data_IF_781119514701
#
_entry.id   IF_781119514701
#
_cell.length_a   1.000
_cell.length_b   1.000
_cell.length_c   1.000
_cell.angle_alpha   90.00
_cell.angle_beta   90.00
_cell.angle_gamma   90.00
#
_symmetry.space_group_name_H-M   'P 1'
#
loop_
_entity.id
_entity.type
_entity.pdbx_description
1 polymer ?
#
# COMPACT_ATOMS: atom_id res chain seq x y z
N UNK A 1 21.02 -1.78 13.55
CA UNK A 1 21.62 -3.26 13.61
C UNK A 1 20.80 -4.12 12.31
N UNK A 2 19.54 -3.75 11.84
CA UNK A 2 18.59 -4.79 10.96
C UNK A 2 19.39 -4.11 9.74
N UNK A 3 19.89 -3.02 9.27
CA UNK A 3 20.24 -2.89 7.78
C UNK A 3 21.40 -2.99 7.24
N UNK A 4 22.40 -3.49 8.61
CA UNK A 4 23.36 -4.06 8.35
C UNK A 4 23.34 -5.53 7.98
N UNK A 5 22.56 -6.11 8.49
CA UNK A 5 22.61 -7.63 8.21
C UNK A 5 21.69 -7.71 7.03
N UNK A 6 20.98 -6.95 6.63
CA UNK A 6 20.35 -7.31 4.66
C UNK A 6 21.16 -6.89 3.94
N UNK A 7 21.84 -5.44 4.51
CA UNK A 7 22.95 -5.42 3.34
C UNK A 7 24.20 -6.44 3.09
N UNK A 8 24.59 -7.05 4.47
CA UNK A 8 25.94 -8.04 4.60
C UNK A 8 25.26 -9.54 3.57
N UNK A 9 23.98 -9.64 3.87
CA UNK A 9 23.01 -10.50 3.30
C UNK A 9 23.11 -10.70 1.65
N UNK A 10 23.16 -9.41 1.45
CA UNK A 10 22.43 -9.58 0.10
C UNK A 10 24.13 -9.67 -1.00
N UNK A 11 25.10 -8.46 -0.27
CA UNK A 11 26.53 -8.81 -0.62
C UNK A 11 26.96 -10.25 -0.72
N UNK A 12 26.60 -11.00 0.31
CA UNK A 12 27.29 -12.25 0.40
C UNK A 12 27.04 -13.23 -1.07
N UNK A 13 25.23 -13.11 -1.24
CA UNK A 13 24.61 -13.40 -1.82
C UNK A 13 25.34 -12.63 -3.69
N UNK A 14 25.29 -11.73 -3.74
CA UNK A 14 26.38 -11.38 -4.81
C UNK A 14 27.73 -11.70 -5.19
N UNK A 15 28.64 -11.46 -3.82
CA UNK A 15 29.92 -12.70 -3.63
C UNK A 15 29.57 -14.02 -4.36
N UNK A 16 28.89 -14.94 -3.76
CA UNK A 16 28.51 -16.37 -4.12
C UNK A 16 28.31 -16.12 -5.84
N UNK A 17 27.61 -15.13 -6.17
CA UNK A 17 26.76 -15.47 -7.91
C UNK A 17 27.93 -14.77 -8.34
N UNK A 18 28.84 -13.77 -8.04
CA UNK A 18 30.46 -13.61 -8.98
C UNK A 18 31.31 -14.64 -8.58
N UNK A 19 31.55 -15.80 -7.54
CA UNK A 19 32.16 -16.53 -7.41
C UNK A 19 32.23 -17.65 -8.35
N UNK A 20 30.80 -18.19 -8.41
CA UNK A 20 30.34 -19.37 -9.09
C UNK A 20 29.69 -18.98 -10.55
N UNK A 21 30.79 -19.19 -11.41
CA UNK A 21 30.39 -19.24 -12.91
C UNK A 21 29.42 -19.85 -13.00
N UNK A 22 28.45 -19.20 -13.73
CA UNK A 22 27.43 -20.10 -14.40
C UNK A 22 27.74 -21.51 -14.86
N UNK A 23 29.10 -21.67 -15.27
CA UNK A 23 29.15 -22.94 -15.68
C UNK A 23 29.54 -24.14 -14.28
N UNK A 24 29.66 -23.52 -13.09
CA UNK A 24 29.98 -24.15 -11.81
C UNK A 24 28.03 -25.23 -11.57
N UNK A 25 27.61 -24.15 -11.88
CA UNK A 25 25.65 -24.82 -11.11
C UNK A 25 24.69 -25.89 -11.98
N UNK A 26 25.45 -25.46 -13.67
CA UNK A 26 25.25 -26.40 -14.63
C UNK A 26 26.14 -27.85 -14.49
N UNK A 27 24.99 -28.67 -13.89
CA UNK A 27 25.68 -29.97 -13.58
C UNK A 27 25.84 -31.41 -14.57
N UNK A 28 24.93 -30.73 -16.05
CA UNK A 28 25.00 -31.58 -17.18
C UNK A 28 24.38 -30.38 -17.91
N UNK A 29 25.49 -29.68 -18.79
CA UNK A 29 24.96 -29.04 -20.34
C UNK A 29 24.28 -29.76 -21.22
N UNK A 30 23.34 -30.44 -21.61
CA UNK A 30 23.12 -31.78 -21.95
C UNK A 30 22.89 -30.83 -23.68
N UNK A 31 23.14 -30.15 -23.75
CA UNK A 31 23.51 -29.30 -25.25
C UNK A 31 24.58 -28.56 -25.15
N UNK A 32 25.23 -29.62 -24.87
CA UNK A 32 27.18 -29.63 -25.13
C UNK A 32 27.64 -30.92 -25.53
N UNK A 33 28.67 -30.36 -26.56
CA UNK A 33 28.92 -31.30 -27.48
C UNK A 33 29.93 -32.12 -26.51
N UNK A 34 29.93 -33.07 -26.51
CA UNK A 34 30.66 -34.34 -26.04
C UNK A 34 32.64 -33.82 -26.15
N UNK A 35 32.28 -33.46 -27.31
CA UNK A 35 34.18 -33.40 -27.51
C UNK A 35 34.70 -31.97 -27.06
N UNK A 36 33.87 -30.88 -26.06
CA UNK A 36 34.71 -29.33 -26.15
C UNK A 36 35.43 -30.04 -24.51
N UNK A 37 35.86 -30.67 -24.12
CA UNK A 37 36.26 -30.41 -22.49
C UNK A 37 37.80 -30.63 -22.12
N UNK A 38 38.63 -30.56 -23.42
CA UNK A 38 39.90 -30.30 -23.99
C UNK A 38 40.47 -28.70 -24.24
N UNK A 39 40.78 -28.03 -23.67
CA UNK A 39 40.86 -26.32 -23.52
C UNK A 39 42.43 -26.40 -24.57
N UNK A 40 42.29 -26.15 -26.18
CA UNK A 40 43.13 -25.29 -26.47
C UNK A 40 42.61 -25.33 -28.12
N UNK A 41 42.30 -24.37 -28.47
CA UNK A 41 42.88 -23.62 -30.03
C UNK A 41 41.48 -23.90 -30.95
N UNK A 42 40.59 -22.40 -31.69
CA UNK A 42 40.21 -22.29 -32.54
C UNK A 42 41.09 -22.86 -33.69
N UNK A 43 39.75 -24.12 -34.38
CA UNK A 43 40.35 -25.05 -35.69
C UNK A 43 39.28 -23.80 -36.60
N UNK A 44 40.15 -22.79 -37.20
CA UNK A 44 39.17 -22.83 -38.68
C UNK A 44 38.76 -23.61 -39.62
N UNK A 45 37.64 -23.78 -39.61
CA UNK A 45 37.27 -25.05 -40.62
C UNK A 45 37.05 -24.38 -41.93
N UNK A 46 38.19 -24.80 -43.14
CA UNK A 46 38.22 -24.05 -43.87
C UNK A 46 36.70 -24.52 -44.55
N UNK A 47 36.63 -23.51 -45.99
CA UNK A 47 34.72 -23.39 -46.35
C UNK A 47 34.84 -24.69 -46.96
N UNK A 48 35.47 -25.33 -47.56
CA UNK A 48 35.33 -26.31 -48.46
C UNK A 48 35.04 -27.91 -48.38
N UNK A 49 34.24 -28.09 -47.68
CA UNK A 49 33.67 -29.77 -47.18
C UNK A 49 32.14 -29.23 -47.33
N UNK A 50 31.76 -30.11 -48.89
CA UNK A 50 30.19 -29.92 -49.02
C UNK A 50 29.53 -31.16 -47.99
N UNK A 51 29.31 -30.99 -46.58
CA UNK A 51 28.79 -31.97 -46.19
C UNK A 51 27.53 -31.84 -45.79
N UNK A 52 26.43 -32.35 -46.85
CA UNK A 52 25.17 -32.90 -46.84
C UNK A 52 24.63 -33.49 -45.91
N UNK A 53 25.19 -33.54 -44.87
CA UNK A 53 24.89 -34.00 -43.40
C UNK A 53 24.34 -33.29 -42.31
N UNK A 54 22.93 -33.45 -42.22
CA UNK A 54 22.24 -32.89 -41.45
C UNK A 54 22.66 -32.71 -39.79
N UNK A 55 23.86 -33.51 -39.91
CA UNK A 55 23.91 -33.83 -38.15
C UNK A 55 25.04 -32.81 -38.16
N UNK A 56 25.59 -31.92 -38.80
CA UNK A 56 26.55 -31.64 -38.58
C UNK A 56 25.90 -29.83 -37.92
N UNK A 57 25.39 -29.24 -38.21
CA UNK A 57 24.24 -28.28 -37.64
C UNK A 57 24.17 -28.59 -36.22
N UNK A 58 23.74 -29.37 -36.08
CA UNK A 58 23.31 -30.00 -34.62
C UNK A 58 24.54 -29.54 -33.30
N UNK A 59 25.93 -29.50 -33.77
CA UNK A 59 26.98 -29.31 -32.95
C UNK A 59 27.35 -27.37 -32.78
N UNK A 60 26.99 -26.55 -33.68
CA UNK A 60 26.60 -25.46 -33.84
C UNK A 60 26.30 -24.78 -32.88
N UNK A 61 24.78 -24.90 -32.58
CA UNK A 61 23.58 -24.81 -31.90
C UNK A 61 22.71 -25.78 -31.77
N UNK A 62 22.86 -26.63 -30.48
CA UNK A 62 22.10 -27.75 -30.00
C UNK A 62 20.92 -27.11 -28.92
N UNK A 63 19.53 -26.93 -29.51
CA UNK A 63 18.34 -27.00 -29.26
C UNK A 63 17.73 -28.31 -28.75
N UNK A 64 17.15 -28.38 -27.21
CA UNK A 64 16.43 -29.50 -26.37
C UNK A 64 15.62 -30.76 -27.66
N UNK A 65 14.71 -29.95 -28.58
CA UNK A 65 14.17 -30.49 -29.46
C UNK A 65 15.14 -31.54 -30.76
N UNK A 66 16.18 -30.80 -30.98
CA UNK A 66 17.24 -31.50 -31.98
C UNK A 66 18.22 -32.62 -31.74
N UNK A 67 18.24 -32.15 -30.18
CA UNK A 67 18.93 -33.46 -29.37
C UNK A 67 18.07 -34.69 -29.50
N UNK A 68 16.95 -34.56 -28.71
CA UNK A 68 16.23 -35.71 -28.97
C UNK A 68 15.60 -36.21 -30.23
N UNK A 69 15.71 -35.93 -31.26
CA UNK A 69 15.46 -36.23 -32.58
C UNK A 69 16.98 -36.65 -33.14
N UNK A 70 17.83 -36.67 -32.84
CA UNK A 70 19.28 -37.14 -32.88
C UNK A 70 19.42 -38.16 -32.23
N UNK A 71 19.15 -38.41 -30.98
CA UNK A 71 19.54 -39.63 -29.83
C UNK A 71 18.54 -40.47 -30.29
N UNK A 72 17.02 -40.44 -31.29
CA UNK A 72 16.25 -41.17 -31.46
C UNK A 72 16.96 -41.50 -33.04
N UNK A 73 17.27 -40.74 -34.16
CA UNK A 73 18.09 -41.07 -34.77
C UNK A 73 19.46 -42.47 -34.79
N UNK A 74 20.03 -41.75 -33.83
CA UNK A 74 20.90 -42.82 -33.30
C UNK A 74 20.87 -44.22 -33.03
N UNK A 75 19.95 -43.87 -32.17
CA UNK A 75 19.38 -45.17 -31.74
C UNK A 75 19.05 -46.28 -32.78
N UNK A 76 18.14 -45.59 -33.94
CA UNK A 76 17.86 -46.48 -34.87
C UNK A 76 18.75 -46.84 -35.59
N UNK A 77 19.87 -46.08 -36.08
CA UNK A 77 21.38 -46.53 -36.90
C UNK A 77 22.18 -47.40 -36.08
N UNK A 78 22.29 -47.10 -34.46
CA UNK A 78 22.87 -48.93 -34.12
C UNK A 78 22.23 -49.79 -34.08
N UNK A 79 20.63 -49.92 -33.85
CA UNK A 79 19.49 -50.81 -33.57
C UNK A 79 20.20 -51.54 -35.26
N UNK A 80 20.08 -50.64 -36.38
CA UNK A 80 20.21 -51.54 -37.46
C UNK A 80 21.49 -52.02 -37.64
N UNK A 81 22.57 -51.40 -37.48
CA UNK A 81 23.80 -51.58 -36.89
C UNK A 81 24.24 -52.59 -36.70
N UNK A 82 23.75 -53.20 -35.32
CA UNK A 82 23.77 -53.88 -34.54
C UNK A 82 23.23 -55.33 -35.54
N UNK A 83 21.92 -55.19 -35.86
CA UNK A 83 21.02 -56.32 -36.59
C UNK A 83 22.17 -57.08 -37.67
N UNK A 84 22.56 -55.66 -38.53
CA UNK A 84 23.40 -56.17 -39.89
C UNK A 84 24.24 -56.80 -39.00
N UNK A 85 25.39 -56.16 -37.99
CA UNK A 85 26.52 -56.72 -37.59
C UNK A 85 25.95 -58.39 -37.02
N UNK A 86 25.41 -58.51 -36.44
CA UNK A 86 24.87 -59.97 -35.96
C UNK A 86 24.43 -60.83 -37.11
N UNK A 87 23.56 -60.65 -37.79
CA UNK A 87 23.19 -61.56 -38.62
C UNK A 87 24.47 -61.85 -39.39
N UNK A 88 25.52 -60.70 -40.05
CA UNK A 88 26.69 -61.34 -40.60
C UNK A 88 27.80 -62.03 -40.09
N UNK A 89 27.74 -62.04 -38.60
CA UNK A 89 28.65 -62.71 -37.72
C UNK A 89 28.53 -64.03 -37.85
N UNK A 90 26.71 -64.14 -37.66
CA UNK A 90 26.34 -65.28 -37.66
C UNK A 90 26.27 -66.43 -38.91
N UNK A 91 26.30 -65.68 -39.65
CA UNK A 91 26.00 -66.23 -41.30
C UNK A 91 28.02 -66.67 -41.35
N UNK A 92 28.35 -65.67 -41.45
CA UNK A 92 29.80 -66.38 -41.27
C UNK A 92 30.28 -67.26 -40.19
N UNK A 93 30.12 -67.47 -38.99
CA UNK A 93 30.10 -68.49 -38.03
C UNK A 93 29.35 -69.50 -38.52
N UNK A 94 28.49 -69.56 -39.03
CA UNK A 94 27.58 -71.20 -39.63
C UNK A 94 28.45 -71.75 -40.60
N UNK A 95 29.19 -70.76 -41.49
CA UNK A 95 29.90 -70.85 -42.82
C UNK A 95 30.65 -71.73 -42.43
N UNK A 96 31.55 -71.01 -41.13
CA UNK A 96 32.70 -71.74 -40.96
C UNK A 96 32.57 -73.27 -40.18
N UNK A 97 31.45 -73.23 -39.34
CA UNK A 97 31.14 -74.27 -38.61
C UNK A 97 30.74 -75.55 -39.63
N UNK A 98 30.14 -75.03 -41.03
CA UNK A 98 30.60 -76.56 -41.66
C UNK A 98 31.25 -76.63 -42.67
N UNK A 99 32.32 -75.49 -42.85
CA UNK A 99 33.22 -75.77 -43.88
C UNK A 99 34.65 -76.41 -43.41
N UNK A 100 34.37 -75.84 -41.76
CA UNK A 100 35.82 -76.12 -41.04
C UNK A 100 36.07 -77.78 -41.08
N UNK A 101 37.82 -78.02 -41.01
CA UNK A 101 37.62 -79.39 -40.55
C UNK A 101 38.42 -79.21 -38.96
N UNK A 102 38.02 -80.03 -38.55
CA UNK A 102 36.72 -80.61 -38.35
C UNK A 102 35.47 -80.09 -38.15
N UNK A 103 34.08 -80.54 -38.62
CA UNK A 103 33.23 -79.82 -38.31
C UNK A 103 32.82 -79.13 -37.00
N UNK A 104 31.97 -78.68 -36.40
CA UNK A 104 31.69 -78.27 -35.47
C UNK A 104 30.56 -78.64 -35.59
N UNK A 105 30.39 -79.55 -34.54
CA UNK A 105 29.07 -80.24 -34.01
C UNK A 105 28.68 -79.42 -32.32
N UNK A 106 27.79 -78.80 -32.35
CA UNK A 106 27.18 -78.47 -30.95
C UNK A 106 26.73 -79.33 -30.21
N UNK A 107 27.06 -79.84 -29.05
CA UNK A 107 26.35 -81.22 -28.57
C UNK A 107 25.26 -80.23 -27.24
N UNK A 108 24.67 -81.24 -27.00
CA UNK A 108 23.39 -80.65 -26.33
C UNK A 108 24.09 -80.26 -25.18
N UNK A 109 24.81 -80.96 -23.95
CA UNK A 109 25.51 -80.31 -23.38
C UNK A 109 26.01 -78.91 -22.97
N UNK A 110 26.39 -78.65 -24.19
CA UNK A 110 27.10 -77.61 -24.51
C UNK A 110 25.80 -76.14 -24.78
N UNK A 111 24.79 -76.79 -25.05
CA UNK A 111 23.60 -75.61 -25.12
C UNK A 111 23.20 -75.44 -23.39
N UNK A 112 22.81 -76.28 -22.97
CA UNK A 112 22.70 -76.32 -21.54
C UNK A 112 23.21 -75.69 -20.68
N UNK A 113 24.86 -75.89 -20.99
CA UNK A 113 25.58 -74.53 -20.23
C UNK A 113 25.75 -73.40 -20.53
N UNK A 114 25.32 -72.98 -22.19
CA UNK A 114 25.38 -71.56 -22.31
C UNK A 114 23.98 -70.82 -22.24
N UNK A 115 23.17 -71.65 -21.78
CA UNK A 115 21.81 -71.55 -21.14
C UNK A 115 21.45 -71.07 -19.67
N UNK A 116 22.29 -71.70 -18.87
CA UNK A 116 22.79 -71.76 -17.52
C UNK A 116 23.35 -70.19 -17.62
N UNK A 117 24.77 -70.36 -18.62
CA UNK A 117 25.38 -68.87 -18.32
C UNK A 117 24.66 -67.41 -18.74
N UNK A 118 24.07 -67.70 -19.67
CA UNK A 118 22.95 -66.95 -20.37
C UNK A 118 21.97 -66.24 -19.22
N UNK A 119 21.38 -67.38 -18.52
CA UNK A 119 20.32 -66.95 -17.70
C UNK A 119 20.84 -66.30 -16.10
N UNK A 120 22.09 -66.32 -15.62
CA UNK A 120 22.90 -65.30 -15.02
C UNK A 120 23.18 -64.09 -15.31
N UNK A 121 23.57 -64.20 -16.39
CA UNK A 121 24.13 -63.22 -16.76
C UNK A 121 22.49 -62.02 -17.42
N UNK A 122 21.51 -62.26 -17.79
CA UNK A 122 20.11 -61.97 -17.90
C UNK A 122 19.53 -61.19 -16.86
N UNK A 123 19.85 -62.07 -15.72
CA UNK A 123 19.32 -61.08 -14.46
C UNK A 123 20.40 -60.21 -13.61
N UNK A 124 21.38 -60.63 -14.00
CA UNK A 124 22.06 -59.49 -13.66
C UNK A 124 21.94 -58.56 -14.45
N UNK A 125 22.16 -58.30 -15.74
CA UNK A 125 21.52 -56.98 -16.45
C UNK A 125 20.26 -56.89 -16.07
N UNK A 126 19.29 -57.52 -15.48
CA UNK A 126 17.85 -57.32 -15.27
C UNK A 126 18.10 -56.04 -13.79
N UNK A 127 18.60 -56.67 -13.24
CA UNK A 127 19.32 -56.03 -11.73
C UNK A 127 19.93 -54.82 -12.11
N UNK A 128 20.62 -54.58 -12.45
CA UNK A 128 21.27 -53.65 -13.37
C UNK A 128 20.84 -52.46 -13.80
N UNK A 129 19.60 -52.82 -15.04
CA UNK A 129 18.84 -52.18 -15.61
C UNK A 129 17.86 -51.29 -14.16
N UNK A 130 17.27 -52.27 -13.69
CA UNK A 130 16.19 -51.62 -12.55
C UNK A 130 17.40 -50.58 -11.46
N UNK A 131 18.12 -51.14 -11.19
CA UNK A 131 18.76 -50.02 -10.29
C UNK A 131 19.17 -48.66 -11.04
N UNK A 132 19.76 -48.75 -12.73
CA UNK A 132 19.74 -47.32 -12.99
C UNK A 132 18.26 -46.46 -13.45
N UNK A 133 17.11 -47.41 -13.21
CA UNK A 133 16.06 -46.75 -13.80
C UNK A 133 15.66 -46.08 -12.47
N UNK A 134 15.31 -46.70 -11.68
CA UNK A 134 15.73 -46.09 -9.81
C UNK A 134 16.42 -45.19 -9.49
N UNK A 135 17.67 -45.13 -9.55
CA UNK A 135 18.49 -43.89 -9.55
C UNK A 135 17.93 -42.49 -10.68
N UNK A 136 18.36 -43.12 -12.28
CA UNK A 136 17.04 -41.81 -13.17
C UNK A 136 15.78 -41.42 -12.34
N UNK A 137 15.13 -41.92 -11.53
CA UNK A 137 13.61 -41.64 -11.35
C UNK A 137 14.04 -40.70 -9.63
N UNK A 138 15.02 -40.92 -8.86
CA UNK A 138 15.46 -40.24 -7.78
C UNK A 138 16.15 -38.45 -8.43
N UNK A 139 17.17 -39.22 -9.66
CA UNK A 139 17.72 -37.93 -9.98
C UNK A 139 16.76 -36.70 -10.71
N UNK A 140 15.68 -37.32 -11.58
CA UNK A 140 14.49 -36.52 -12.14
C UNK A 140 14.09 -35.68 -10.99
N UNK A 141 13.23 -36.54 -9.42
CA UNK A 141 13.20 -36.03 -8.67
C UNK A 141 13.74 -34.85 -7.96
N UNK A 142 14.44 -35.04 -7.66
CA UNK A 142 15.61 -34.22 -6.91
C UNK A 142 16.35 -32.77 -7.97
N UNK A 143 16.14 -33.29 -9.49
CA UNK A 143 16.33 -31.99 -10.19
C UNK A 143 15.08 -31.16 -9.93
N UNK A 144 14.20 -31.99 -10.62
CA UNK A 144 12.84 -30.98 -9.98
C UNK A 144 12.91 -30.29 -9.11
N UNK A 145 12.95 -30.88 -8.14
CA UNK A 145 13.08 -30.13 -6.22
C UNK A 145 14.11 -28.95 -6.61
N UNK A 146 15.08 -29.26 -7.09
CA UNK A 146 16.29 -28.45 -6.95
C UNK A 146 15.77 -26.95 -7.97
N UNK A 147 15.17 -27.12 -8.55
CA UNK A 147 14.75 -25.96 -10.13
C UNK A 147 13.77 -25.20 -9.55
N UNK A 148 12.86 -26.00 -7.96
CA UNK A 148 11.55 -25.31 -7.58
C UNK A 148 12.73 -24.42 -7.13
N UNK A 149 13.45 -24.87 -5.75
CA UNK A 149 14.24 -24.06 -5.17
C UNK A 149 15.18 -22.83 -5.68
N UNK A 150 15.50 -23.21 -6.37
CA UNK A 150 16.29 -22.59 -7.08
C UNK A 150 15.40 -20.66 -7.81
N UNK A 151 14.20 -21.30 -8.21
CA UNK A 151 13.24 -20.50 -8.87
C UNK A 151 13.23 -19.08 -7.57
N UNK A 152 12.81 -20.03 -6.53
CA UNK A 152 12.33 -19.51 -5.38
C UNK A 152 13.39 -18.59 -4.93
N UNK A 153 15.11 -19.17 -5.24
CA UNK A 153 15.67 -18.42 -4.68
C UNK A 153 16.23 -17.04 -5.39
N UNK A 154 15.88 -17.03 -6.53
CA UNK A 154 15.93 -15.78 -7.63
C UNK A 154 15.06 -14.82 -7.25
N UNK A 155 13.61 -15.40 -7.14
CA UNK A 155 12.29 -14.82 -6.58
C UNK A 155 12.62 -13.75 -5.31
N UNK A 156 13.28 -13.83 -4.72
CA UNK A 156 13.59 -13.96 -2.84
C UNK A 156 15.05 -13.01 -3.15
N UNK A 157 15.81 -13.29 -4.11
CA UNK A 157 16.69 -12.78 -4.20
C UNK A 157 16.36 -11.05 -5.49
N UNK A 158 15.97 -11.28 -6.13
CA UNK A 158 15.13 -9.55 -6.71
C UNK A 158 14.56 -8.84 -5.89
N UNK A 159 13.48 -9.87 -4.51
CA UNK A 159 13.00 -8.51 -3.66
C UNK A 159 13.96 -8.15 -2.93
N UNK A 160 14.83 -8.92 -2.22
CA UNK A 160 16.09 -8.37 -1.37
C UNK A 160 16.87 -7.13 -2.73
N UNK A 161 16.99 -7.24 -3.55
CA UNK A 161 17.55 -6.21 -4.24
C UNK A 161 16.61 -5.07 -4.34
N UNK A 162 15.41 -4.87 -4.22
CA UNK A 162 14.61 -3.47 -4.79
C UNK A 162 14.20 -3.25 -3.42
N UNK A 163 14.35 -3.76 -1.91
CA UNK A 163 13.59 -3.40 -0.99
C UNK A 163 14.61 -1.98 -0.34
N UNK A 164 16.01 -1.96 -0.66
CA UNK A 164 16.54 -1.11 -0.29
C UNK A 164 16.56 0.28 -1.18
N UNK A 165 16.37 -0.20 -2.29
CA UNK A 165 15.62 1.61 -2.91
C UNK A 165 14.43 1.94 -2.27
N UNK A 166 13.73 0.91 -2.20
CA UNK A 166 11.92 1.22 -1.32
C UNK A 166 12.51 2.07 0.20
N UNK A 167 13.38 1.45 0.55
CA UNK A 167 13.34 2.10 2.46
C UNK A 167 14.39 3.09 2.11
N UNK A 168 15.11 3.97 0.96
CA UNK A 168 15.40 4.95 1.05
C UNK A 168 14.41 6.11 0.42
N UNK A 169 13.60 5.24 -0.38
CA UNK A 169 12.57 6.26 -0.69
C UNK A 169 11.90 6.69 0.31
N UNK A 170 11.46 5.66 1.05
CA UNK A 170 10.38 5.70 2.44
C UNK A 170 11.07 6.88 3.76
N UNK A 171 12.03 6.37 3.53
CA UNK A 171 12.88 7.64 4.81
C UNK A 171 13.02 8.95 4.37
N UNK A 172 13.20 8.96 3.04
CA UNK A 172 13.31 10.21 2.26
C UNK A 172 11.77 10.83 2.53
N UNK A 173 10.90 10.21 2.20
CA UNK A 173 9.05 10.62 2.43
C UNK A 173 8.93 11.16 3.69
N UNK A 174 9.50 10.20 4.48
CA UNK A 174 9.66 10.62 6.80
C UNK A 174 10.02 11.69 6.39
N UNK A 175 11.47 12.07 6.26
CA UNK A 175 12.22 13.38 6.59
C UNK A 175 11.63 14.67 5.81
N UNK A 176 10.79 14.61 4.93
CA UNK A 176 10.30 14.88 3.92
C UNK A 176 8.79 15.80 4.54
N UNK A 177 7.90 14.98 5.11
CA UNK A 177 7.04 14.76 5.96
C UNK A 177 7.15 16.07 7.31
N UNK A 178 8.17 15.41 7.78
CA UNK A 178 8.85 15.92 9.24
C UNK A 178 9.23 17.00 9.41
N UNK A 179 9.98 17.72 8.10
CA UNK A 179 10.33 19.13 7.51
C UNK A 179 9.03 19.47 7.36
N UNK A 180 8.23 19.46 6.44
CA UNK A 180 6.99 19.61 6.33
C UNK A 180 6.03 20.48 7.30
N UNK A 181 5.84 19.36 8.47
CA UNK A 181 5.26 19.25 9.87
C UNK A 181 5.68 20.69 10.76
N UNK A 182 7.57 20.22 10.83
CA UNK A 182 8.28 21.20 11.49
C UNK A 182 8.08 22.52 11.26
N UNK A 183 7.87 22.80 9.70
CA UNK A 183 7.83 24.29 9.09
C UNK A 183 6.32 25.00 9.73
N UNK A 184 5.29 23.84 9.45
CA UNK A 184 3.81 24.15 9.17
C UNK A 184 4.01 24.58 11.01
N UNK A 185 4.69 23.88 11.78
CA UNK A 185 4.41 23.83 13.53
C UNK A 185 5.22 25.22 13.95
N UNK A 186 5.97 25.69 12.97
CA UNK A 186 6.95 26.73 13.28
C UNK A 186 6.14 28.56 12.34
N UNK A 187 5.31 28.04 11.60
CA UNK A 187 4.54 29.09 11.34
C UNK A 187 3.50 28.90 12.03
N UNK A 188 2.98 28.08 12.25
CA UNK A 188 1.61 28.19 13.20
C UNK A 188 1.98 28.73 14.58
N UNK A 189 3.24 28.80 14.86
CA UNK A 189 3.84 29.17 16.62
C UNK A 189 4.05 30.35 16.34
N UNK A 190 4.53 31.47 15.39
CA UNK A 190 4.56 32.49 15.08
C UNK A 190 3.72 33.36 14.68
N UNK A 191 2.48 32.55 14.21
CA UNK A 191 0.74 33.31 13.72
C UNK A 191 0.27 32.55 15.29
N UNK A 192 -0.08 32.58 15.96
CA UNK A 192 -0.59 31.79 17.01
C UNK A 192 -0.29 31.05 18.03
N UNK A 193 0.54 31.34 19.04
CA UNK A 193 1.40 30.50 20.12
C UNK A 193 0.36 29.62 20.92
N UNK A 194 -0.99 30.13 20.58
CA UNK A 194 -2.31 29.48 21.89
C UNK A 194 -2.73 28.37 20.76
N UNK A 195 -2.13 27.83 19.22
CA UNK A 195 -2.82 27.21 19.16
C UNK A 195 -1.73 25.88 18.78
N UNK A 196 -0.84 25.71 19.03
CA UNK A 196 0.46 25.23 19.22
C UNK A 196 0.94 24.97 21.03
N UNK A 197 -0.29 24.83 21.25
CA UNK A 197 0.47 24.02 22.44
C UNK A 197 -0.35 22.62 22.99
N UNK A 198 1.12 22.05 23.82
CA UNK A 198 0.42 20.75 24.12
C UNK A 198 -1.10 20.08 24.79
N UNK A 199 -1.41 19.08 24.53
CA UNK A 199 -2.96 18.63 24.92
C UNK A 199 -3.46 19.09 26.03
N UNK A 200 -2.55 18.90 27.51
CA UNK A 200 -2.79 19.59 28.48
C UNK A 200 -3.31 21.01 28.60
N UNK A 201 -2.46 21.65 27.89
CA UNK A 201 -2.91 23.27 28.06
C UNK A 201 -3.16 23.54 27.57
N UNK A 202 -4.03 22.85 25.87
CA UNK A 202 -4.75 23.38 25.36
C UNK A 202 -6.29 23.15 25.98
N UNK A 203 -6.32 22.25 26.97
CA UNK A 203 -7.91 21.58 27.76
C UNK A 203 -7.65 22.45 28.37
N UNK A 204 -7.00 23.06 29.34
CA UNK A 204 -6.59 24.29 30.74
C UNK A 204 -7.33 25.50 30.15
N UNK A 205 -6.56 25.96 28.63
CA UNK A 205 -6.75 26.84 27.88
C UNK A 205 -8.43 26.78 27.58
N UNK A 206 -8.71 26.01 27.14
CA UNK A 206 -10.21 25.83 26.60
C UNK A 206 -11.08 26.03 28.12
N UNK A 207 -10.67 25.33 29.16
CA UNK A 207 -11.73 25.32 30.73
C UNK A 207 -11.99 26.58 31.19
N UNK A 208 -10.60 27.88 30.81
CA UNK A 208 -10.25 28.94 30.95
C UNK A 208 -11.72 29.88 30.26
N UNK A 209 -11.39 29.56 28.80
CA UNK A 209 -12.49 30.25 27.64
C UNK A 209 -13.65 29.94 28.46
N UNK A 210 -14.05 28.73 28.45
CA UNK A 210 -15.52 28.04 28.94
C UNK A 210 -15.83 29.15 30.36
N UNK A 211 -14.90 29.06 30.98
CA UNK A 211 -15.89 29.80 32.91
C UNK A 211 -15.56 31.04 32.06
N UNK A 212 -14.25 31.68 31.38
CA UNK A 212 -14.83 33.36 30.90
C UNK A 212 -16.69 33.45 30.02
N UNK A 213 -16.52 32.82 29.15
CA UNK A 213 -17.92 32.22 28.58
C UNK A 213 -18.77 32.58 29.07
N UNK A 214 -19.05 31.43 30.49
CA UNK A 214 -20.16 31.57 31.28
C UNK A 214 -20.03 32.77 32.19
N UNK A 215 -19.05 33.64 32.57
CA UNK A 215 -19.14 34.89 33.23
C UNK A 215 -19.80 35.67 32.17
N UNK A 216 -19.41 36.01 30.98
CA UNK A 216 -20.13 37.22 30.12
C UNK A 216 -21.37 36.58 30.36
N UNK A 217 -22.36 35.41 29.67
CA UNK A 217 -23.31 35.06 29.25
C UNK A 217 -24.00 35.61 30.88
N UNK A 218 -23.45 35.68 31.69
CA UNK A 218 -24.35 36.00 33.41
C UNK A 218 -24.21 36.99 32.73
N UNK A 219 -22.81 38.23 33.21
CA UNK A 219 -23.31 39.76 32.93
C UNK A 219 -24.25 40.26 31.65
N UNK A 220 -24.58 39.65 30.38
CA UNK A 220 -25.44 40.00 29.51
C UNK A 220 -26.91 39.52 29.66
N UNK A 221 -26.76 38.78 30.89
CA UNK A 221 -28.38 38.27 30.97
C UNK A 221 -28.69 39.05 32.30
N UNK A 222 -28.06 39.33 33.44
CA UNK A 222 -27.87 40.53 34.43
C UNK A 222 -27.88 42.04 33.70
N UNK A 223 -27.00 42.20 32.49
CA UNK A 223 -27.54 43.49 31.71
C UNK A 223 -29.04 43.54 31.06
N UNK A 224 -29.53 42.54 30.37
CA UNK A 224 -30.60 42.09 29.43
C UNK A 224 -31.95 42.51 30.73
N UNK A 225 -32.18 42.05 31.93
CA UNK A 225 -32.45 42.23 33.00
C UNK A 225 -32.78 43.36 33.49
N UNK A 226 -32.03 44.25 33.67
CA UNK A 226 -31.39 45.91 34.16
C UNK A 226 -32.30 46.67 33.05
N UNK A 227 -31.92 46.40 31.79
CA UNK A 227 -32.24 47.07 30.63
C UNK A 227 -33.69 46.76 30.50
N UNK A 228 -34.60 45.77 30.46
CA UNK A 228 -35.70 45.35 30.95
C UNK A 228 -36.65 46.07 31.98
N UNK A 229 -35.74 46.18 33.26
CA UNK A 229 -36.64 47.06 34.24
C UNK A 229 -36.89 48.68 33.70
N UNK A 230 -34.78 49.22 33.33
CA UNK A 230 -34.84 50.50 33.14
C UNK A 230 -35.85 51.13 31.62
N UNK A 231 -36.04 49.97 30.74
CA UNK A 231 -37.09 50.66 29.79
C UNK A 231 -38.60 50.40 30.32
N UNK A 232 -38.81 49.57 31.53
CA UNK A 232 -40.32 49.68 32.36
C UNK A 232 -40.18 50.97 32.99
N UNK A 233 -39.32 51.44 33.28
CA UNK A 233 -39.26 52.44 34.83
C UNK A 233 -38.98 53.90 33.44
N UNK A 234 -38.86 54.01 32.33
CA UNK A 234 -38.68 54.71 31.57
C UNK A 234 -40.24 55.58 31.08
N UNK A 235 -40.90 53.92 30.37
CA UNK A 235 -42.15 54.02 30.19
C UNK A 235 -43.17 54.76 31.07
N UNK A 236 -42.90 54.11 32.25
CA UNK A 236 -43.94 54.55 33.58
C UNK A 236 -43.72 56.18 33.58
N UNK A 237 -42.18 57.02 33.41
CA UNK A 237 -42.33 58.13 33.92
C UNK A 237 -42.34 58.78 32.63
N UNK A 238 -42.47 58.55 31.34
CA UNK A 238 -43.31 58.68 30.67
C UNK A 238 -44.67 58.89 30.06
N UNK A 239 -45.28 57.64 30.90
CA UNK A 239 -46.75 57.99 31.32
C UNK A 239 -47.22 59.12 32.21
N UNK A 240 -46.54 58.69 33.49
CA UNK A 240 -46.74 60.15 34.21
C UNK A 240 -46.46 61.55 34.18
N UNK A 241 -45.73 61.74 33.44
CA UNK A 241 -45.40 63.45 32.09
C UNK A 241 -46.23 63.24 31.64
N UNK A 242 -46.72 62.32 30.83
CA UNK A 242 -47.82 62.74 29.73
C UNK A 242 -49.24 63.23 30.43
N UNK A 243 -49.37 62.37 31.82
CA UNK A 243 -50.90 63.11 32.97
C UNK A 243 -50.10 64.67 33.52
N UNK A 244 -48.89 64.75 34.10
CA UNK A 244 -48.56 65.98 34.39
C UNK A 244 -48.66 67.32 33.07
N UNK A 245 -48.60 66.49 31.59
CA UNK A 245 -48.16 67.74 30.77
C UNK A 245 -49.99 68.14 30.76
N UNK A 246 -50.85 66.72 30.20
CA UNK A 246 -52.09 67.01 30.62
C UNK A 246 -52.77 68.07 31.75
N UNK A 247 -52.71 67.83 32.61
CA UNK A 247 -52.76 69.10 33.91
C UNK A 247 -52.32 70.01 33.59
N UNK A 248 -50.92 70.42 33.12
CA UNK A 248 -50.47 71.81 32.85
C UNK A 248 -51.01 72.35 31.71
N UNK A 249 -51.80 71.51 30.76
CA UNK A 249 -52.34 72.14 29.60
C UNK A 249 -54.03 72.23 30.10
N UNK A 250 -54.44 72.16 30.78
CA UNK A 250 -55.78 72.29 31.64
C UNK A 250 -55.55 73.46 32.23
N UNK A 251 -54.96 73.55 32.95
CA UNK A 251 -54.34 74.79 34.22
C UNK A 251 -54.17 75.66 33.41
N UNK A 252 -53.42 75.39 32.04
CA UNK A 252 -53.15 76.94 31.42
C UNK A 252 -54.12 77.49 31.14
N UNK A 253 -55.00 76.84 30.37
CA UNK A 253 -56.21 76.86 30.18
C UNK A 253 -57.19 77.60 30.51
N UNK A 254 -57.66 76.91 31.75
CA UNK A 254 -58.33 77.43 33.02
C UNK A 254 -57.72 79.02 33.12
N UNK A 255 -56.74 79.14 33.25
CA UNK A 255 -55.83 80.89 33.48
C UNK A 255 -55.77 81.73 32.07
N UNK A 256 -55.87 80.64 30.96
CA UNK A 256 -55.76 82.00 29.87
C UNK A 256 -57.41 82.23 29.98
N UNK A 257 -58.18 81.50 30.39
CA UNK A 257 -59.53 81.91 30.15
C UNK A 257 -60.45 82.25 31.22
N UNK A 258 -59.78 82.28 32.26
CA UNK A 258 -59.62 83.62 33.44
C UNK A 258 -59.02 84.52 33.31
N UNK A 259 -57.88 84.82 32.48
CA UNK A 259 -57.74 85.78 32.15
C UNK A 259 -58.74 86.34 30.76
N UNK A 260 -58.89 85.84 30.14
CA UNK A 260 -59.89 86.18 28.58
C UNK A 260 -61.08 87.31 29.78
N UNK A 261 -61.84 86.21 30.51
CA UNK A 261 -62.86 86.72 31.38
C UNK A 261 -62.50 88.23 31.74
N UNK A 262 -61.13 88.14 32.50
CA UNK A 262 -60.81 89.61 33.33
C UNK A 262 -61.15 90.08 32.27
N UNK A 263 -60.40 90.37 31.04
CA UNK A 263 -60.46 91.18 29.90
C UNK A 263 -61.73 91.37 28.94
N UNK A 264 -62.57 90.83 29.51
CA UNK A 264 -63.89 90.92 28.60
C UNK A 264 -64.80 91.68 29.44
N UNK A 265 -64.66 91.46 30.81
CA UNK A 265 -65.48 92.56 32.05
C UNK A 265 -66.67 92.14 32.36
N UNK A 266 -66.66 90.54 32.24
CA UNK A 266 -67.44 89.80 32.95
C UNK A 266 -67.13 89.83 34.40
N UNK A 267 -67.92 90.38 35.30
CA UNK A 267 -67.71 90.60 36.61
C UNK A 267 -67.49 89.07 37.64
N UNK A 268 -66.63 88.72 38.35
CA UNK A 268 -66.62 87.27 39.35
C UNK A 268 -67.85 87.25 40.08
N UNK A 269 -68.96 85.80 39.67
CA UNK A 269 -70.09 85.69 40.01
C UNK A 269 -69.57 86.04 42.07
N UNK A 270 -68.24 85.77 42.31
CA UNK A 270 -67.94 86.13 43.84
C UNK A 270 -68.27 87.84 44.26
N UNK A 271 -68.11 88.51 43.23
CA UNK A 271 -68.44 90.26 43.14
C UNK A 271 -69.24 90.87 43.50
N UNK A 272 -70.73 89.87 42.25
CA UNK A 272 -71.96 89.76 42.39
C UNK A 272 -72.64 89.62 43.74
N UNK A 273 -72.19 88.17 43.80
CA UNK A 273 -72.55 87.77 45.55
C UNK A 273 -72.20 88.83 46.76
N UNK A 274 -71.35 89.49 46.59
CA UNK A 274 -70.32 90.39 47.68
C UNK A 274 -71.23 91.55 47.56
N UNK A 275 -71.21 91.97 46.28
CA UNK A 275 -72.46 93.27 46.44
C UNK A 275 -74.15 92.95 46.61
N UNK A 276 -74.37 91.50 46.77
CA UNK A 276 -76.02 91.66 47.06
C UNK A 276 -75.93 91.27 48.48
N UNK A 277 -75.08 90.70 49.25
CA UNK A 277 -74.68 90.73 50.65
C UNK A 277 -74.32 91.78 51.20
N UNK A 278 -73.81 93.02 50.15
CA UNK A 278 -73.45 93.73 50.89
C UNK A 278 -75.05 94.79 50.85
N UNK A 279 -75.59 94.87 49.53
CA UNK A 279 -76.93 95.19 49.51
C UNK A 279 -77.99 94.70 50.70
N UNK A 280 -78.07 93.64 50.55
CA UNK A 280 -78.71 92.53 52.14
C UNK A 280 -78.37 93.45 53.57
N UNK A 281 -77.73 93.19 53.86
CA UNK A 281 -77.02 93.89 55.54
C UNK A 281 -77.36 95.39 54.73
N UNK A 282 -77.15 96.28 53.49
CA UNK A 282 -77.50 97.78 53.79
C UNK A 282 -79.05 97.76 53.98
N UNK A 283 -80.00 97.08 53.31
CA UNK A 283 -81.54 97.14 53.62
C UNK A 283 -81.65 96.85 55.20
N UNK A 284 -80.85 95.62 55.73
CA UNK A 284 -81.17 95.01 57.39
C UNK A 284 -81.22 96.12 58.37
N UNK A 285 -79.62 97.38 57.70
CA UNK A 285 -79.50 98.49 58.68
C UNK A 285 -80.60 99.72 58.43
N UNK A 286 -81.22 99.43 57.57
CA UNK A 286 -82.65 100.18 57.15
C UNK A 286 -83.74 99.49 58.20
N UNK A 287 -83.85 98.59 58.86
CA UNK A 287 -84.90 98.07 59.56
C UNK A 287 -84.79 97.83 61.11
N UNK A 288 -83.68 98.44 61.34
CA UNK A 288 -83.42 98.97 62.70
C UNK A 288 -83.08 100.19 63.12
#
# INVERSE_FOLDING_TARGET
MVDTVYSDALAQIQALDKETPADTLAIIRISEPIGTSDGTATSERSPSKRTSDVSTDAYDNPTPATLEADLTHYKELFSKLRFSYLEQVTKEKFLRAIVGDPPLVVAHSDNVELEAELAQIKEELQRRKEEVRISVEEMEKMSRDLAKRYENVQLQTTQLSELPASIANLEETISRLRDAQSAQLQERSSLSPSQNLPLEATLRLLADKDAELTSLKRTLASSETALVRKTGEAEALERELAVLEKKRNEVIAQAKEAQRRKLQGESDGLEEMGRWYAGAEQILKSLV
#
